data_IF_924123739100
#
_entry.id   IF_924123739100
#
_cell.length_a   1.000
_cell.length_b   1.000
_cell.length_c   1.000
_cell.angle_alpha   90.00
_cell.angle_beta   90.00
_cell.angle_gamma   90.00
#
_symmetry.space_group_name_H-M   'P 1'
#
loop_
_entity.id
_entity.type
_entity.pdbx_description
1 polymer ?
#
# COMPACT_ATOMS: atom_id res chain seq x y z
N UNK A 1 18.29 16.35 -6.81
CA UNK A 1 17.44 16.67 -5.77
C UNK A 1 16.18 15.91 -5.85
N UNK A 2 15.52 15.45 -4.90
CA UNK A 2 14.42 14.92 -4.96
C UNK A 2 13.56 16.08 -3.93
N UNK A 3 12.46 16.64 -4.25
CA UNK A 3 11.44 17.50 -3.66
C UNK A 3 10.35 16.49 -3.99
N UNK A 4 9.40 17.22 -2.22
CA UNK A 4 8.12 16.75 -2.61
C UNK A 4 7.44 18.50 -2.35
N UNK A 5 5.84 18.20 -3.22
CA UNK A 5 5.16 19.39 -2.82
C UNK A 5 3.35 18.65 -2.39
N UNK A 6 3.29 19.64 -1.71
CA UNK A 6 1.90 19.33 -0.61
C UNK A 6 0.66 20.35 -1.41
N UNK A 7 -0.37 19.78 -2.01
CA UNK A 7 -1.13 20.89 -2.39
C UNK A 7 -2.99 20.46 -1.94
N UNK A 8 -3.66 21.05 -1.62
CA UNK A 8 -4.85 20.75 -1.26
C UNK A 8 -5.60 20.18 -2.68
N UNK A 9 -6.47 19.43 -2.53
CA UNK A 9 -7.44 18.72 -3.46
C UNK A 9 -8.69 18.98 -3.32
N UNK A 10 -9.76 19.62 -3.84
CA UNK A 10 -11.25 19.62 -4.19
C UNK A 10 -11.78 18.68 -4.82
N UNK A 11 -12.04 17.17 -4.65
CA UNK A 11 -13.51 16.49 -5.16
C UNK A 11 -14.44 17.04 -5.25
N UNK A 12 -15.43 16.85 -5.89
CA UNK A 12 -16.49 16.62 -5.86
C UNK A 12 -17.28 15.58 -5.24
N UNK A 13 -18.12 15.26 -4.88
CA UNK A 13 -19.17 14.37 -3.77
C UNK A 13 -18.75 12.95 -4.60
N UNK A 14 -18.88 12.68 -5.64
CA UNK A 14 -18.72 11.10 -6.32
C UNK A 14 -17.28 11.02 -6.14
N UNK A 15 -16.62 11.63 -6.36
CA UNK A 15 -14.87 11.48 -6.51
C UNK A 15 -14.40 10.60 -4.94
N UNK A 16 -14.74 12.28 -4.04
CA UNK A 16 -14.58 11.80 -2.52
C UNK A 16 -15.52 10.38 -2.32
N UNK A 17 -16.45 10.15 -2.56
CA UNK A 17 -16.79 8.69 -1.81
C UNK A 17 -16.26 7.67 -2.62
N UNK A 18 -15.64 7.54 -4.35
CA UNK A 18 -14.64 6.73 -4.85
C UNK A 18 -13.57 6.98 -3.87
N UNK A 19 -12.73 7.42 -3.62
CA UNK A 19 -11.66 7.63 -2.92
C UNK A 19 -11.88 7.14 -1.18
N UNK A 20 -12.59 7.44 -0.91
CA UNK A 20 -13.11 6.99 0.31
C UNK A 20 -13.40 4.96 0.29
N UNK A 21 -14.16 4.79 -0.71
CA UNK A 21 -14.54 3.61 -1.00
C UNK A 21 -12.68 2.62 -1.66
N UNK A 22 -12.01 3.32 -1.68
CA UNK A 22 -10.67 3.10 -2.59
C UNK A 22 -9.74 3.11 -1.11
N UNK A 23 -9.85 3.93 -0.45
CA UNK A 23 -8.87 3.70 0.69
C UNK A 23 -9.32 2.59 1.69
N UNK A 24 -10.38 2.05 1.90
CA UNK A 24 -11.53 0.75 2.68
C UNK A 24 -11.07 0.16 2.11
N UNK A 25 -11.10 -0.49 0.90
CA UNK A 25 -10.29 -1.40 -0.18
C UNK A 25 -9.01 -2.06 0.15
N UNK A 26 -8.30 -0.95 -0.06
CA UNK A 26 -6.19 -0.94 0.24
C UNK A 26 -6.86 -1.35 1.71
N UNK A 27 -7.65 -0.86 3.01
CA UNK A 27 -7.23 -1.26 4.04
C UNK A 27 -7.38 -2.68 4.17
N UNK A 28 -8.36 -3.33 3.90
CA UNK A 28 -8.96 -4.62 4.04
C UNK A 28 -7.98 -5.49 3.14
N UNK A 29 -7.55 -4.99 2.17
CA UNK A 29 -6.01 -5.95 1.31
C UNK A 29 -5.07 -5.85 2.22
N UNK A 30 -4.65 -4.61 3.01
CA UNK A 30 -3.79 -4.15 3.52
C UNK A 30 -3.59 -5.17 4.91
N UNK A 31 -4.78 -5.33 5.52
CA UNK A 31 -4.86 -6.42 6.69
C UNK A 31 -4.97 -7.72 6.28
N UNK A 32 -5.79 -8.07 5.40
CA UNK A 32 -5.25 -9.97 5.13
C UNK A 32 -4.07 -9.68 4.44
N UNK A 33 -3.27 -9.26 3.96
CA UNK A 33 -1.62 -9.29 3.48
C UNK A 33 -1.08 -9.37 4.80
N UNK A 34 -1.33 -8.36 5.94
CA UNK A 34 -0.37 -8.06 6.92
C UNK A 34 -0.96 -9.62 7.66
N UNK A 35 -2.32 -10.38 8.14
CA UNK A 35 -2.91 -11.19 8.71
C UNK A 35 -1.86 -12.19 8.00
N UNK A 36 -1.85 -13.03 6.59
CA UNK A 36 -1.36 -13.85 6.42
C UNK A 36 0.64 -13.86 6.44
N UNK A 37 1.29 -12.55 6.69
CA UNK A 37 2.58 -12.73 7.15
C UNK A 37 2.54 -13.23 8.48
N UNK A 38 1.66 -12.40 9.64
CA UNK A 38 1.43 -12.82 10.91
C UNK A 38 1.72 -14.62 10.99
N UNK A 39 0.44 -15.14 10.17
CA UNK A 39 0.31 -16.36 10.55
C UNK A 39 1.60 -17.28 9.76
N UNK A 40 2.15 -17.09 9.05
CA UNK A 40 3.48 -17.51 8.53
C UNK A 40 4.59 -17.04 9.47
N UNK A 41 4.37 -15.75 9.89
CA UNK A 41 5.32 -15.83 11.07
C UNK A 41 5.38 -16.60 12.16
N UNK A 42 4.23 -16.52 12.72
CA UNK A 42 3.88 -17.27 13.96
C UNK A 42 3.87 -18.61 13.80
N UNK A 43 3.75 -19.42 12.43
CA UNK A 43 3.65 -21.02 12.45
C UNK A 43 5.18 -21.18 12.26
N UNK A 44 6.15 -20.40 11.88
CA UNK A 44 7.62 -20.58 11.24
C UNK A 44 8.55 -20.49 12.48
N UNK A 45 8.20 -19.42 13.66
CA UNK A 45 8.99 -18.77 14.57
C UNK A 45 9.68 -19.87 15.32
N UNK A 46 10.65 -20.50 15.34
CA UNK A 46 11.09 -21.54 17.05
C UNK A 46 11.96 -20.90 17.06
N UNK A 47 11.87 -20.51 18.33
CA UNK A 47 13.14 -19.81 19.47
C UNK A 47 14.41 -20.26 19.50
N UNK A 48 14.53 -21.48 19.63
CA UNK A 48 15.41 -22.17 18.91
C UNK A 48 15.66 -23.11 17.78
N UNK A 49 16.92 -23.18 16.85
CA UNK A 49 16.70 -24.09 15.89
C UNK A 49 16.41 -25.16 15.55
N UNK A 50 15.30 -25.42 16.57
CA UNK A 50 14.76 -26.99 17.07
C UNK A 50 13.30 -27.03 17.19
N UNK A 51 12.80 -27.30 16.87
CA UNK A 51 11.18 -27.78 17.22
C UNK A 51 10.62 -29.09 17.68
N UNK A 52 10.37 -29.38 18.83
CA UNK A 52 10.43 -30.83 19.11
C UNK A 52 8.91 -31.01 18.43
N UNK A 53 8.94 -32.42 17.92
CA UNK A 53 8.20 -32.93 16.76
C UNK A 53 7.01 -33.38 17.53
N UNK A 54 7.47 -34.13 18.92
CA UNK A 54 5.90 -34.64 19.83
C UNK A 54 5.81 -33.39 20.75
N UNK A 55 5.79 -32.26 20.82
CA UNK A 55 4.59 -30.92 21.18
C UNK A 55 3.90 -30.11 20.71
N UNK A 56 4.68 -29.83 19.02
CA UNK A 56 4.03 -28.71 18.00
C UNK A 56 3.13 -29.37 17.10
N UNK A 57 2.12 -28.70 16.97
CA UNK A 57 1.58 -29.06 15.22
C UNK A 57 2.47 -28.79 14.30
N UNK A 58 3.05 -29.02 13.34
CA UNK A 58 3.82 -28.10 12.45
C UNK A 58 2.39 -27.94 11.14
N UNK A 59 2.77 -26.96 10.64
CA UNK A 59 1.86 -25.86 10.41
C UNK A 59 2.36 -26.49 8.58
N UNK A 60 0.95 -26.35 7.69
CA UNK A 60 1.15 -26.70 6.45
C UNK A 60 2.09 -26.07 5.72
N UNK A 61 3.61 -26.70 5.31
CA UNK A 61 4.29 -26.22 4.23
C UNK A 61 4.12 -24.64 3.20
N UNK A 62 4.06 -23.80 3.24
CA UNK A 62 3.93 -22.77 2.48
C UNK A 62 5.04 -21.85 2.73
N UNK A 63 4.65 -21.27 1.36
CA UNK A 63 6.21 -20.19 0.60
C UNK A 63 5.72 -18.90 1.94
N UNK A 64 6.96 -18.22 2.09
CA UNK A 64 7.32 -17.11 2.94
C UNK A 64 6.31 -16.35 1.96
N UNK A 65 5.56 -15.68 2.40
CA UNK A 65 4.45 -14.41 1.72
C UNK A 65 5.16 -12.93 1.99
N UNK A 66 6.03 -13.03 0.75
CA UNK A 66 7.15 -11.59 0.16
C UNK A 66 6.15 -11.01 -0.25
N UNK A 67 6.99 -9.58 -0.94
CA UNK A 67 6.25 -8.62 -1.18
C UNK A 67 6.46 -9.30 -2.77
N UNK A 68 6.78 -9.90 -3.67
CA UNK A 68 6.73 -10.34 -5.20
C UNK A 68 5.47 -11.42 -5.30
N UNK A 69 5.67 -12.41 -3.81
CA UNK A 69 3.98 -13.63 -3.42
C UNK A 69 3.10 -12.82 -3.81
N UNK A 70 3.16 -11.91 -2.81
CA UNK A 70 1.73 -10.80 -2.01
C UNK A 70 1.08 -10.20 -3.10
N UNK A 71 2.08 -9.63 -4.35
CA UNK A 71 2.03 -8.83 -5.78
C UNK A 71 1.62 -9.81 -6.49
N UNK A 72 2.26 -11.04 -6.40
CA UNK A 72 1.47 -11.85 -7.48
C UNK A 72 0.00 -12.46 -7.08
N UNK A 73 -0.04 -12.36 -6.21
CA UNK A 73 -1.48 -12.83 -5.67
C UNK A 73 -2.35 -11.45 -6.04
N UNK A 74 -2.53 -10.64 -6.56
CA UNK A 74 -3.16 -9.39 -6.93
C UNK A 74 -3.81 -9.87 -8.07
N UNK A 75 -3.17 -10.39 -8.87
CA UNK A 75 -3.84 -11.24 -9.99
C UNK A 75 -5.10 -11.96 -9.95
N UNK A 76 -5.12 -12.66 -9.13
CA UNK A 76 -6.19 -13.72 -8.27
C UNK A 76 -7.31 -13.29 -7.84
N UNK A 77 -6.72 -12.11 -6.88
CA UNK A 77 -7.32 -11.05 -6.07
C UNK A 77 -8.43 -10.37 -7.36
N UNK A 78 -8.28 -10.05 -8.33
CA UNK A 78 -9.11 -9.43 -8.95
C UNK A 78 -10.21 -10.03 -9.98
N UNK A 79 -9.36 -11.38 -10.23
CA UNK A 79 -10.89 -12.86 -10.72
C UNK A 79 -11.44 -12.77 -9.23
N UNK A 80 -11.21 -13.18 -8.10
CA UNK A 80 -12.05 -13.57 -7.15
C UNK A 80 -13.09 -12.44 -7.31
N UNK A 81 -12.78 -11.30 -7.11
CA UNK A 81 -13.37 -9.87 -6.31
C UNK A 81 -13.30 -8.93 -7.41
N UNK A 82 -13.88 -9.53 -8.38
CA UNK A 82 -14.33 -8.22 -9.53
C UNK A 82 -14.05 -6.32 -9.43
N UNK A 83 -14.62 -6.44 -7.99
CA UNK A 83 -14.96 -4.85 -7.91
C UNK A 83 -13.20 -3.96 -7.14
N UNK A 84 -12.29 -5.38 -7.39
CA UNK A 84 -10.68 -4.57 -7.17
C UNK A 84 -10.48 -4.18 -8.91
N UNK A 85 -10.75 -4.72 -9.72
CA UNK A 85 -10.86 -3.96 -11.39
C UNK A 85 -11.03 -2.51 -11.23
N UNK A 86 -12.06 -1.64 -10.34
CA UNK A 86 -11.82 -0.70 -10.15
C UNK A 86 -10.69 0.34 -9.43
N UNK A 87 -10.20 0.00 -8.69
CA UNK A 87 -8.75 0.33 -8.54
C UNK A 87 -7.60 0.24 -9.69
N UNK A 88 -7.04 1.09 -9.47
CA UNK A 88 -5.83 1.45 -10.63
C UNK A 88 -4.90 0.50 -10.24
N UNK A 89 -4.21 -0.40 -11.08
CA UNK A 89 -2.95 -1.28 -10.51
C UNK A 89 -2.18 -0.79 -9.54
N UNK A 90 -1.59 0.11 -10.26
CA UNK A 90 -0.10 0.90 -9.45
C UNK A 90 -0.53 1.25 -7.63
N UNK A 91 -1.57 1.56 -7.51
CA UNK A 91 -2.11 1.60 -5.96
C UNK A 91 -2.52 0.78 -5.39
N UNK A 92 -2.98 -0.59 -6.13
CA UNK A 92 -3.05 -1.92 -5.42
C UNK A 92 -1.98 -2.48 -4.79
N UNK A 93 -0.78 -2.14 -6.06
CA UNK A 93 0.17 -3.10 -6.00
C UNK A 93 1.21 -2.04 -4.49
N UNK A 94 1.26 -1.24 -4.16
CA UNK A 94 1.43 -0.36 -3.32
C UNK A 94 1.16 -1.21 -1.76
N UNK A 95 -0.03 -1.42 -1.78
CA UNK A 95 0.00 -2.46 -0.72
C UNK A 95 0.81 -3.08 0.20
N UNK A 96 1.49 -4.36 -0.87
CA UNK A 96 2.57 -5.17 -0.69
C UNK A 96 3.11 -4.62 -0.17
N UNK A 97 4.01 -3.67 -0.61
CA UNK A 97 5.05 -2.80 -0.87
C UNK A 97 5.32 -2.17 0.94
N UNK A 98 3.98 -1.41 1.40
CA UNK A 98 3.70 -1.15 2.64
C UNK A 98 3.33 -1.75 3.79
N UNK A 99 3.29 -3.43 3.45
CA UNK A 99 3.19 -4.62 4.02
C UNK A 99 4.60 -4.79 4.44
N UNK A 100 5.39 -4.65 3.50
CA UNK A 100 6.52 -5.37 3.75
C UNK A 100 7.76 -4.17 4.16
N UNK A 101 7.36 -2.50 4.39
CA UNK A 101 7.99 -2.10 4.82
C UNK A 101 7.53 -1.79 6.33
N UNK A 102 6.55 -2.22 6.67
CA UNK A 102 5.99 -2.36 7.82
C UNK A 102 6.50 -3.49 9.00
N UNK A 103 6.66 -4.45 8.29
CA UNK A 103 7.46 -5.69 8.81
C UNK A 103 8.88 -5.93 8.56
N UNK A 104 9.47 -5.47 8.00
CA UNK A 104 11.21 -4.78 7.68
C UNK A 104 11.48 -4.13 8.61
N UNK A 105 10.92 -2.93 8.91
CA UNK A 105 10.96 -2.17 10.03
C UNK A 105 10.66 -2.47 11.46
N UNK A 106 10.13 -3.83 11.47
CA UNK A 106 9.73 -4.45 12.94
C UNK A 106 11.05 -5.49 12.91
N UNK A 107 11.05 -5.99 12.06
CA UNK A 107 11.85 -6.94 12.35
C UNK A 107 13.91 -6.95 12.15
N UNK A 108 14.11 -5.85 11.28
CA UNK A 108 15.46 -5.96 10.57
C UNK A 108 15.31 -3.95 11.43
N UNK A 109 14.68 -3.23 11.56
CA UNK A 109 14.80 -1.85 11.88
C UNK A 109 15.30 -0.93 11.07
N UNK A 110 15.25 -0.05 11.13
CA UNK A 110 16.22 1.15 10.00
C UNK A 110 17.28 1.02 10.17
N UNK A 111 17.56 2.33 9.02
CA UNK A 111 18.98 2.37 8.82
C UNK A 111 19.79 3.43 9.85
N UNK A 112 19.25 3.70 11.35
CA UNK A 112 20.02 3.29 12.39
C UNK A 112 19.62 2.38 13.45
N UNK A 113 19.34 1.44 12.64
CA UNK A 113 19.45 0.14 14.03
C UNK A 113 18.24 0.25 14.74
N UNK A 114 17.19 1.06 14.86
CA UNK A 114 16.41 1.50 15.54
C UNK A 114 15.22 0.24 15.26
N UNK A 115 14.45 -0.23 16.06
CA UNK A 115 12.97 -1.47 15.56
C UNK A 115 12.34 -0.69 16.09
N UNK A 116 11.05 -0.56 15.03
CA UNK A 116 9.55 -0.45 15.34
C UNK A 116 8.88 -1.40 16.35
N UNK A 117 7.75 -0.92 16.43
CA UNK A 117 7.21 -2.07 17.03
C UNK A 117 6.07 -2.94 16.23
N UNK A 118 5.35 -4.18 16.95
CA UNK A 118 4.75 -4.93 16.17
C UNK A 118 3.74 -4.05 15.47
N UNK A 119 4.08 -4.46 13.81
CA UNK A 119 2.82 -3.58 13.03
C UNK A 119 1.27 -4.14 13.48
N UNK A 120 -0.09 -3.43 13.01
CA UNK A 120 -0.76 -3.30 13.54
C UNK A 120 -1.98 -3.29 12.54
N UNK A 121 -3.00 -4.02 13.01
CA UNK A 121 -4.19 -3.90 11.97
C UNK A 121 -4.62 -2.54 11.74
N UNK A 122 -5.13 -2.07 10.63
CA UNK A 122 -5.48 -0.44 10.59
C UNK A 122 -7.50 -0.78 10.38
N UNK A 123 -7.32 -0.08 11.32
CA UNK A 123 -9.09 0.50 11.82
C UNK A 123 -9.46 0.83 10.83
N UNK A 124 -11.02 1.26 10.59
CA UNK A 124 -11.67 2.24 9.50
C UNK A 124 -10.90 3.96 9.59
N UNK A 125 -10.65 4.39 8.51
CA UNK A 125 -10.31 5.45 8.27
C UNK A 125 -8.86 5.71 8.63
N UNK A 126 -8.17 4.57 8.60
CA UNK A 126 -6.74 4.39 9.61
C UNK A 126 -6.02 4.26 8.50
N UNK A 127 -7.04 3.86 7.28
CA UNK A 127 -5.66 3.56 5.76
C UNK A 127 -6.45 5.15 4.96
N UNK A 128 -4.77 6.12 4.94
CA UNK A 128 -5.44 7.35 4.51
C UNK A 128 -4.83 8.05 3.55
N UNK A 129 -4.00 7.14 2.44
CA UNK A 129 -3.29 7.75 1.57
C UNK A 129 -3.02 6.47 0.48
N UNK A 130 -3.73 6.80 -0.76
CA UNK A 130 -3.13 6.07 -1.76
C UNK A 130 -2.07 6.42 -2.95
N UNK A 131 -1.38 5.78 -3.31
CA UNK A 131 -0.33 6.48 -3.88
C UNK A 131 -0.34 5.61 -5.76
N UNK A 132 -0.07 6.95 -6.20
CA UNK A 132 0.49 6.32 -7.83
C UNK A 132 1.84 6.46 -8.24
N UNK A 133 2.39 5.33 -8.29
CA UNK A 133 3.88 5.05 -7.75
C UNK A 133 4.95 6.07 -9.23
N UNK A 134 3.87 5.46 -10.25
CA UNK A 134 4.28 6.32 -12.05
C UNK A 134 3.28 7.26 -12.67
N UNK A 135 3.66 8.45 -12.02
CA UNK A 135 2.55 9.60 -12.37
C UNK A 135 3.23 10.47 -13.52
N UNK A 136 2.64 10.82 -14.47
CA UNK A 136 2.91 11.50 -15.71
C UNK A 136 2.79 12.81 -15.69
N UNK A 137 3.72 13.83 -15.89
CA UNK A 137 3.35 15.52 -15.88
C UNK A 137 2.07 15.84 -16.51
N UNK A 138 1.77 15.65 -17.48
CA UNK A 138 0.90 15.68 -18.78
C UNK A 138 -0.48 15.44 -17.54
N UNK A 139 -0.88 14.82 -16.65
CA UNK A 139 -1.81 14.23 -15.60
C UNK A 139 -1.69 15.62 -14.72
N UNK A 140 -0.83 16.51 -14.83
CA UNK A 140 -1.22 17.54 -14.45
C UNK A 140 -1.25 18.73 -14.78
N UNK A 141 -2.52 19.53 -15.08
CA UNK A 141 -2.71 20.39 -16.21
C UNK A 141 -3.65 21.10 -15.50
N UNK A 142 -3.38 22.73 -15.85
CA UNK A 142 -5.12 23.81 -15.50
C UNK A 142 -5.53 23.36 -14.00
N UNK A 143 -4.55 23.27 -13.05
CA UNK A 143 -4.69 23.33 -12.22
C UNK A 143 -5.53 21.70 -11.47
N UNK A 144 -5.89 21.04 -12.19
CA UNK A 144 -6.46 19.88 -12.35
C UNK A 144 -4.90 18.71 -12.34
N UNK A 145 -5.92 17.23 -11.38
CA UNK A 145 -4.86 16.20 -10.95
C UNK A 145 -5.50 15.03 -12.00
N UNK A 146 -5.61 14.11 -13.11
CA UNK A 146 -6.06 12.95 -13.96
C UNK A 146 -5.49 12.27 -12.91
N UNK A 147 -6.43 11.56 -12.04
CA UNK A 147 -6.48 10.34 -11.47
C UNK A 147 -6.84 9.40 -12.09
N UNK A 148 -6.05 7.88 -12.90
CA UNK A 148 -6.86 6.71 -13.20
C UNK A 148 -7.68 6.46 -12.14
N UNK A 149 -8.76 6.15 -12.65
CA UNK A 149 -10.28 5.50 -12.06
C UNK A 149 -11.00 6.57 -11.37
N UNK A 150 -10.70 7.44 -11.00
CA UNK A 150 -11.23 8.74 -10.07
C UNK A 150 -11.66 9.72 -11.03
N UNK A 151 -10.64 10.15 -11.91
CA UNK A 151 -11.21 10.91 -12.64
C UNK A 151 -9.90 12.55 -12.64
N UNK A 152 -10.77 13.83 -12.88
CA UNK A 152 -9.79 15.08 -13.10
C UNK A 152 -10.28 15.63 -11.53
N UNK A 153 -9.59 15.96 -10.88
CA UNK A 153 -9.73 16.77 -9.42
C UNK A 153 -9.12 17.32 -9.60
N UNK A 154 -10.15 19.05 -8.72
CA UNK A 154 -9.28 20.22 -9.09
C UNK A 154 -8.36 19.79 -7.82
N UNK A 155 -7.21 21.38 -7.81
CA UNK A 155 -6.15 21.53 -7.29
C UNK A 155 -5.83 22.58 -6.91
N UNK A 156 -5.86 22.97 -5.49
CA UNK A 156 -5.59 24.54 -5.18
C UNK A 156 -3.95 24.54 -5.23
N UNK A 157 -3.26 25.30 -6.21
CA UNK A 157 -1.88 25.43 -6.53
C UNK A 157 -1.11 26.72 -6.09
N UNK A 158 -0.84 26.58 -4.48
CA UNK A 158 -0.18 27.80 -4.27
C UNK A 158 0.98 28.21 -4.80
N UNK A 159 1.72 26.88 -5.60
CA UNK A 159 3.27 27.04 -5.47
C UNK A 159 3.55 26.15 -7.32
N UNK A 160 3.83 26.75 -8.16
CA UNK A 160 4.35 26.46 -9.25
C UNK A 160 5.58 25.55 -9.20
N UNK A 161 5.17 24.34 -10.01
CA UNK A 161 6.70 23.40 -9.89
C UNK A 161 7.45 23.88 -10.99
N UNK A 162 8.15 24.11 -10.19
CA UNK A 162 9.86 24.57 -11.00
C UNK A 162 10.08 23.83 -12.49
N UNK A 163 10.77 24.79 -13.23
CA UNK A 163 10.48 24.48 -14.42
C UNK A 163 12.02 22.95 -14.77
N UNK A 164 11.67 21.92 -15.57
CA UNK A 164 12.84 21.38 -15.28
C UNK A 164 12.80 19.70 -14.36
N UNK A 165 11.33 19.94 -13.70
CA UNK A 165 11.17 19.41 -12.86
C UNK A 165 10.37 18.22 -13.12
N UNK A 166 10.36 16.69 -12.99
CA UNK A 166 9.56 15.34 -13.81
C UNK A 166 8.67 14.89 -12.31
N UNK A 167 7.29 15.42 -12.59
CA UNK A 167 6.58 14.36 -11.64
C UNK A 167 6.84 12.84 -11.63
N UNK A 168 7.12 12.23 -10.67
CA UNK A 168 7.04 10.74 -10.92
C UNK A 168 6.14 9.98 -9.87
N UNK A 169 6.06 10.77 -8.68
CA UNK A 169 4.71 10.14 -8.31
C UNK A 169 3.38 11.31 -7.61
N UNK A 170 2.52 10.67 -7.22
CA UNK A 170 1.39 11.24 -6.44
C UNK A 170 0.75 10.81 -5.43
N UNK A 171 1.11 11.02 -4.45
CA UNK A 171 0.08 10.29 -3.18
C UNK A 171 -1.30 11.13 -2.87
N UNK A 172 -1.97 10.74 -2.17
CA UNK A 172 -3.61 11.41 -2.36
C UNK A 172 -4.19 10.93 -1.19
#
# INVERSE_FOLDING_TARGET
MKTSYQYKIKPNKQQAEKIDKTLEMLRHQYNYMLAQRFNWYEQNRCPIDRCPISICHLPELKEQPLYYNQKASLVQLKFDRPWYKDIHSQVLQEVPKRVELAFDRWLKGDTNGKKSGKPRFKGAGQYKTLTYTQFKQHNFANNKITLSKIGDVKVIVHRQIPDGFDIKTVSV
#
